data_IF_239769729037
#
_entry.id   IF_239769729037
#
_cell.length_a   1.000
_cell.length_b   1.000
_cell.length_c   1.000
_cell.angle_alpha   90.00
_cell.angle_beta   90.00
_cell.angle_gamma   90.00
#
_symmetry.space_group_name_H-M   'P 1'
#
loop_
_entity.id
_entity.type
_entity.pdbx_description
1 polymer ?
#
# COMPACT_ATOMS: atom_id res chain seq x y z
N UNK A 1 -20.73 1.74 -4.02
CA UNK A 1 -19.08 2.65 -3.76
C UNK A 1 -18.37 2.18 -2.72
N UNK A 2 -18.43 1.18 -2.28
CA UNK A 2 -17.46 0.80 -0.73
C UNK A 2 -17.31 -0.86 -0.96
N UNK A 3 -17.70 -1.16 -1.75
CA UNK A 3 -17.29 -3.41 -1.49
C UNK A 3 -15.56 -3.16 -2.15
N UNK A 4 -15.39 -2.35 -2.61
CA UNK A 4 -13.74 -2.19 -2.33
C UNK A 4 -13.30 -1.71 -0.87
N UNK A 5 -13.59 -0.93 -0.28
CA UNK A 5 -12.83 -0.35 0.91
C UNK A 5 -12.73 -1.55 2.03
N UNK A 6 -14.26 -1.89 2.10
CA UNK A 6 -14.72 -3.09 2.89
C UNK A 6 -13.54 -5.02 2.52
N UNK A 7 -13.88 -4.54 1.19
CA UNK A 7 -12.50 -6.49 0.79
C UNK A 7 -11.65 -5.45 1.49
N UNK A 8 -10.60 -4.56 1.20
CA UNK A 8 -9.77 -4.18 1.32
C UNK A 8 -9.16 -3.99 2.52
N UNK A 9 -10.43 -3.39 3.80
CA UNK A 9 -9.96 -3.60 5.18
C UNK A 9 -10.70 -4.29 5.48
N UNK A 10 -11.50 -5.14 5.26
CA UNK A 10 -12.23 -6.73 6.43
C UNK A 10 -13.35 -5.39 6.77
N UNK A 11 -13.99 -4.93 6.37
CA UNK A 11 -15.55 -4.36 6.69
C UNK A 11 -15.08 -3.42 8.28
N UNK A 12 -13.95 -3.13 8.29
CA UNK A 12 -13.31 -1.88 9.36
C UNK A 12 -13.57 -0.51 8.64
N UNK A 13 -13.55 -0.38 7.79
CA UNK A 13 -13.36 1.34 7.32
C UNK A 13 -15.06 1.25 6.26
N UNK A 14 -15.15 2.03 6.40
CA UNK A 14 -17.54 2.22 5.65
C UNK A 14 -17.02 2.63 4.54
N UNK A 15 -16.18 3.56 4.85
CA UNK A 15 -15.60 4.52 3.22
C UNK A 15 -14.33 5.22 3.50
N UNK A 16 -13.65 4.66 2.13
CA UNK A 16 -12.30 5.24 1.74
C UNK A 16 -12.57 6.63 2.26
N UNK A 17 -11.36 6.62 3.06
CA UNK A 17 -10.75 8.52 3.31
C UNK A 17 -10.52 9.40 2.40
N UNK A 18 -11.53 10.70 2.47
CA UNK A 18 -10.89 11.29 0.91
C UNK A 18 -10.26 12.18 1.27
N UNK A 19 -9.65 12.68 2.77
CA UNK A 19 -8.45 13.39 3.14
C UNK A 19 -7.78 12.74 4.26
N UNK A 20 -6.68 12.74 4.50
CA UNK A 20 -6.11 11.78 5.21
C UNK A 20 -5.21 10.71 4.83
N UNK A 21 -4.50 9.61 5.99
CA UNK A 21 -4.22 8.36 5.54
C UNK A 21 -4.77 7.36 6.31
N UNK A 22 -5.08 6.01 5.56
CA UNK A 22 -5.85 5.23 6.43
C UNK A 22 -4.29 4.50 6.98
N UNK A 23 -4.74 4.14 8.47
CA UNK A 23 -3.89 3.29 8.67
C UNK A 23 -3.60 2.18 7.95
N UNK A 24 -2.30 1.51 7.87
CA UNK A 24 -2.31 -0.05 7.44
C UNK A 24 -2.92 -0.95 8.65
N UNK A 25 -3.12 -0.62 9.43
CA UNK A 25 -3.89 -1.65 10.60
C UNK A 25 -5.00 -1.72 10.78
N UNK A 26 -5.61 -1.38 9.52
CA UNK A 26 -6.91 -1.60 9.15
C UNK A 26 -7.02 -1.99 7.87
N UNK A 27 -6.39 -2.70 7.21
CA UNK A 27 -6.17 -3.42 6.07
C UNK A 27 -5.99 -4.67 6.53
N UNK A 28 -6.54 -5.93 5.94
CA UNK A 28 -6.58 -7.21 6.04
C UNK A 28 -4.96 -7.80 5.31
N UNK A 29 -4.69 -8.68 6.07
CA UNK A 29 -3.19 -9.05 5.92
C UNK A 29 -3.02 -8.99 4.20
N UNK A 30 -3.16 -9.85 3.65
CA UNK A 30 -3.03 -9.53 2.23
C UNK A 30 -2.81 -8.03 1.73
N UNK A 31 -3.74 -7.13 2.09
CA UNK A 31 -3.51 -5.91 1.54
C UNK A 31 -2.37 -5.37 2.33
N UNK A 32 -2.57 -5.40 3.57
CA UNK A 32 -1.12 -5.02 4.37
C UNK A 32 0.46 -5.38 3.69
N UNK A 33 0.40 -6.73 3.08
CA UNK A 33 1.70 -7.26 2.51
C UNK A 33 1.88 -6.51 1.50
N UNK A 34 0.78 -6.33 0.56
CA UNK A 34 1.10 -5.77 -0.89
C UNK A 34 1.50 -3.94 -0.72
N UNK A 35 0.51 -3.72 0.29
CA UNK A 35 1.23 -2.23 0.45
C UNK A 35 2.29 -2.12 1.16
N UNK A 36 2.92 -3.33 1.94
CA UNK A 36 4.65 -3.10 2.18
C UNK A 36 5.40 -3.03 1.01
N UNK A 37 5.23 -3.82 0.04
CA UNK A 37 6.00 -4.67 -1.24
C UNK A 37 5.40 -3.51 -2.05
N UNK A 38 4.64 -2.47 -2.63
CA UNK A 38 4.56 -1.37 -2.86
C UNK A 38 5.17 -0.54 -2.40
N UNK A 39 5.37 0.28 -1.42
CA UNK A 39 5.94 1.00 -0.50
C UNK A 39 7.33 0.39 -0.93
N UNK A 40 8.20 -0.64 -0.85
CA UNK A 40 9.85 -0.72 -0.57
C UNK A 40 10.14 -0.68 -2.17
N UNK A 41 8.85 -0.90 -3.24
CA UNK A 41 9.51 -1.35 -4.55
C UNK A 41 9.65 0.33 -5.56
N UNK A 42 8.82 1.24 -4.79
CA UNK A 42 8.22 2.87 -5.26
C UNK A 42 9.68 3.68 -4.93
N UNK A 43 10.37 2.99 -4.11
CA UNK A 43 11.58 3.84 -4.11
C UNK A 43 12.38 3.99 -5.06
N UNK A 44 12.88 5.33 -5.74
CA UNK A 44 13.33 5.40 -7.06
C UNK A 44 14.80 4.58 -6.62
N UNK A 45 14.74 3.49 -7.65
CA UNK A 45 16.48 2.90 -7.23
C UNK A 45 17.26 3.70 -7.78
N UNK A 46 18.57 4.34 -7.51
CA UNK A 46 19.78 5.13 -8.09
C UNK A 46 20.06 3.58 -9.16
N UNK A 47 20.18 3.76 -10.37
CA UNK A 47 21.00 2.88 -11.21
C UNK A 47 22.42 3.67 -10.81
N UNK A 48 23.09 2.63 -10.17
CA UNK A 48 24.71 3.01 -10.44
C UNK A 48 24.98 2.68 -11.84
N UNK A 49 25.54 3.60 -12.44
CA UNK A 49 25.60 3.08 -14.13
C UNK A 49 27.39 2.62 -14.05
N UNK A 50 27.63 1.68 -12.78
CA UNK A 50 28.86 1.56 -12.70
C UNK A 50 29.39 0.55 -13.27
N UNK A 51 29.86 0.00 -14.10
CA UNK A 51 30.31 -1.00 -14.76
C UNK A 51 31.53 -1.32 -14.57
N UNK A 52 31.81 -2.38 -13.53
CA UNK A 52 33.67 -2.45 -13.35
C UNK A 52 34.61 -2.75 -14.70
N UNK A 53 35.21 -1.96 -15.06
CA UNK A 53 36.35 -2.25 -16.11
C UNK A 53 37.69 -3.09 -15.78
#
# INVERSE_FOLDING_TARGET
>A
MNEVCKTITGDKVRMWPRAGKLSAAKLTTKYALLNKIGAANWVPTTHSNSVAT
#
